data_IF_950714735678
#
_entry.id   IF_950714735678
#
_cell.length_a   1.000
_cell.length_b   1.000
_cell.length_c   1.000
_cell.angle_alpha   90.00
_cell.angle_beta   90.00
_cell.angle_gamma   90.00
#
_symmetry.space_group_name_H-M   'P 1'
#
loop_
_entity.id
_entity.type
_entity.pdbx_description
1 polymer ?
#
# COMPACT_ATOMS: atom_id res chain seq x y z
N UNK A 1 -10.79 -11.26 -2.02
CA UNK A 1 -10.41 -9.98 -1.84
C UNK A 1 -10.42 -8.37 -2.87
N UNK A 2 -10.08 -7.65 -2.02
CA UNK A 2 -10.25 -6.36 -2.65
C UNK A 2 -8.63 -5.74 -3.35
N UNK A 3 -8.82 -5.46 -4.71
CA UNK A 3 -7.71 -4.86 -5.15
C UNK A 3 -8.37 -3.08 -5.81
N UNK A 4 -6.91 -2.29 -5.66
CA UNK A 4 -7.60 -0.86 -6.02
C UNK A 4 -5.92 -0.42 -6.89
N UNK A 5 -6.59 0.57 -7.77
CA UNK A 5 -5.30 1.16 -8.72
C UNK A 5 -5.37 2.52 -7.95
N UNK A 6 -4.00 3.07 -7.28
CA UNK A 6 -4.01 4.42 -6.33
C UNK A 6 -2.64 4.89 -7.52
N UNK A 7 -3.56 6.20 -8.10
CA UNK A 7 -2.33 6.43 -8.70
C UNK A 7 -1.92 8.16 -7.88
N UNK A 8 -0.58 8.42 -8.40
CA UNK A 8 -0.59 10.00 -7.83
C UNK A 8 -1.53 11.15 -7.23
N UNK A 9 -1.46 11.21 -5.93
CA UNK A 9 -2.11 12.28 -4.84
C UNK A 9 -3.40 11.69 -4.59
N UNK A 10 -3.76 10.16 -4.56
CA UNK A 10 -4.81 9.09 -4.28
C UNK A 10 -4.48 8.19 -3.14
N UNK A 11 -5.51 8.48 -2.17
CA UNK A 11 -4.79 7.90 -0.96
C UNK A 11 -6.12 6.68 -0.84
N UNK A 12 -5.83 5.68 -0.02
CA UNK A 12 -6.99 4.28 0.42
C UNK A 12 -7.05 4.14 2.02
N UNK A 13 -8.26 4.40 2.50
CA UNK A 13 -8.19 4.18 4.13
C UNK A 13 -8.70 3.05 3.92
N UNK A 14 -8.34 2.18 4.90
CA UNK A 14 -9.01 0.55 5.09
C UNK A 14 -9.57 0.65 6.72
N UNK A 15 -10.81 0.31 7.36
CA UNK A 15 -10.97 0.24 8.45
C UNK A 15 -11.68 -0.87 9.06
N UNK A 16 -11.83 -1.94 9.66
CA UNK A 16 -12.20 -2.83 10.30
C UNK A 16 -11.66 -4.13 9.81
N UNK A 17 -10.24 -3.84 9.28
CA UNK A 17 -9.53 -5.26 8.44
C UNK A 17 -8.77 -5.62 9.48
N UNK A 18 -8.19 -5.40 10.51
CA UNK A 18 -7.42 -5.80 11.42
C UNK A 18 -7.17 -7.34 11.40
N UNK A 19 -5.73 -7.59 11.26
CA UNK A 19 -5.03 -9.48 10.64
C UNK A 19 -4.88 -9.57 9.50
N UNK A 20 -5.58 -8.35 8.39
CA UNK A 20 -5.49 -9.18 7.04
C UNK A 20 -4.30 -9.03 6.19
N UNK A 21 -3.94 -9.32 5.36
CA UNK A 21 -2.94 -9.21 4.62
C UNK A 21 -3.14 -8.15 3.36
N UNK A 22 -2.03 -7.60 3.67
CA UNK A 22 -1.98 -6.06 2.37
C UNK A 22 -0.51 -6.09 1.90
N UNK A 23 -0.83 -5.55 0.51
CA UNK A 23 0.48 -5.87 -0.13
C UNK A 23 0.10 -4.60 -1.23
N UNK A 24 1.18 -4.17 -1.29
CA UNK A 24 0.92 -2.73 -2.94
C UNK A 24 2.35 -3.31 -3.45
N UNK A 25 2.19 -3.11 -4.59
CA UNK A 25 3.18 -3.05 -5.87
C UNK A 25 2.98 -1.85 -6.75
N UNK A 26 4.17 -1.31 -7.03
CA UNK A 26 4.68 -0.67 -7.80
C UNK A 26 4.62 -0.81 -9.25
N UNK A 27 3.43 -0.15 -10.43
CA UNK A 27 3.39 -0.60 -11.68
C UNK A 27 4.10 0.47 -12.35
N UNK A 28 4.30 1.77 -11.65
CA UNK A 28 5.37 2.26 -12.70
C UNK A 28 6.33 2.75 -11.90
N UNK A 29 7.72 2.87 -12.63
CA UNK A 29 8.99 3.75 -12.15
C UNK A 29 8.69 5.08 -11.51
N UNK A 30 9.39 4.92 -10.16
CA UNK A 30 9.56 6.36 -9.60
C UNK A 30 8.14 6.50 -8.66
N UNK A 31 7.98 5.63 -7.91
CA UNK A 31 6.51 5.30 -6.91
C UNK A 31 6.91 5.52 -5.92
N UNK A 32 6.36 6.48 -5.11
CA UNK A 32 6.73 7.05 -3.65
C UNK A 32 5.68 6.57 -3.20
N UNK A 33 5.44 5.60 -1.69
CA UNK A 33 4.10 5.56 -1.11
C UNK A 33 4.55 5.79 0.64
N UNK A 34 3.41 6.09 1.36
CA UNK A 34 3.14 5.96 2.51
C UNK A 34 2.26 4.60 2.79
N UNK A 35 2.44 4.16 3.79
CA UNK A 35 1.67 3.41 4.58
C UNK A 35 1.79 3.40 5.94
N UNK A 36 0.44 3.39 6.61
CA UNK A 36 0.15 3.89 8.29
C UNK A 36 -0.75 2.80 8.80
N UNK A 37 -0.78 2.16 10.02
CA UNK A 37 -1.54 1.29 10.63
C UNK A 37 -1.28 -0.27 10.40
N UNK A 38 -0.02 -0.33 9.37
CA UNK A 38 0.23 -1.32 8.83
C UNK A 38 1.27 -2.06 9.98
N UNK A 39 2.03 -3.82 9.90
CA UNK A 39 2.61 -4.04 11.09
C UNK A 39 4.04 -3.68 10.26
N UNK A 40 4.43 -3.30 8.93
CA UNK A 40 5.49 -2.81 8.61
C UNK A 40 4.76 -1.44 7.79
N UNK A 41 5.34 -0.14 8.73
CA UNK A 41 5.23 1.52 7.93
C UNK A 41 6.08 1.72 6.45
N UNK A 42 5.66 2.86 6.11
CA UNK A 42 6.60 3.39 4.79
C UNK A 42 6.26 4.72 5.18
N UNK A 43 7.07 5.70 5.14
CA UNK A 43 6.67 7.54 5.09
C UNK A 43 7.67 7.53 3.89
N UNK A 44 7.11 7.86 2.95
CA UNK A 44 7.26 8.66 1.28
C UNK A 44 8.85 7.59 0.73
N UNK A 45 8.33 6.60 0.77
CA UNK A 45 9.05 5.60 0.43
C UNK A 45 9.53 4.94 -0.50
N UNK A 46 10.43 4.91 -1.83
CA UNK A 46 10.16 4.35 -3.12
C UNK A 46 9.88 3.25 -3.26
N UNK A 47 9.12 2.88 -3.92
CA UNK A 47 8.77 1.21 -4.07
C UNK A 47 9.28 1.02 -5.46
N UNK A 48 10.59 0.05 -5.26
CA UNK A 48 10.75 -0.31 -6.66
C UNK A 48 9.90 -1.05 -7.83
N UNK A 49 9.59 -0.77 -9.17
CA UNK A 49 9.15 -1.52 -9.59
C UNK A 49 8.87 -2.88 -9.73
N UNK A 50 7.34 -3.25 -9.89
CA UNK A 50 7.40 -4.95 -9.36
C UNK A 50 8.20 -5.40 -8.09
N UNK A 51 8.98 -4.79 -7.18
CA UNK A 51 9.53 -5.59 -6.21
C UNK A 51 8.63 -5.71 -5.03
N UNK A 52 8.90 -6.64 -4.33
CA UNK A 52 8.63 -7.18 -2.77
C UNK A 52 8.02 -6.54 -1.79
N UNK A 53 8.97 -5.51 -1.91
CA UNK A 53 8.64 -4.50 -0.54
C UNK A 53 7.54 -4.50 0.23
N UNK A 54 6.76 -4.54 -0.79
CA UNK A 54 5.46 -4.32 -0.03
C UNK A 54 4.16 -5.19 0.12
N UNK A 55 5.11 -6.10 -0.35
CA UNK A 55 4.21 -7.71 -0.28
C UNK A 55 4.31 -7.86 1.23
N UNK A 56 2.68 -8.90 1.80
CA UNK A 56 2.21 -9.45 2.71
C UNK A 56 2.97 -8.40 4.06
N UNK A 57 2.29 -7.37 3.95
CA UNK A 57 2.09 -6.46 4.96
C UNK A 57 0.85 -7.20 6.01
N UNK A 58 0.58 -6.51 7.21
CA UNK A 58 -0.68 -6.96 8.17
C UNK A 58 -1.29 -5.55 8.61
N UNK A 59 -2.29 -5.82 8.19
CA UNK A 59 -3.48 -4.68 8.89
C UNK A 59 -3.26 -4.86 10.33
N UNK A 60 -2.74 -3.47 11.14
CA UNK A 60 -2.85 -3.59 12.61
C UNK A 60 -3.97 -2.61 13.21
N UNK A 61 -4.53 -1.78 12.35
CA UNK A 61 -5.16 -0.60 13.05
C UNK A 61 -6.02 -0.20 11.75
N UNK A 62 -7.01 1.22 11.46
CA UNK A 62 -7.21 1.58 10.82
C UNK A 62 -6.27 1.74 9.87
N UNK A 63 -5.95 1.60 8.45
CA UNK A 63 -4.65 1.50 7.47
C UNK A 63 -4.54 2.35 6.81
N UNK A 64 -4.12 3.40 6.44
CA UNK A 64 -4.32 4.86 5.42
C UNK A 64 -3.09 4.23 4.51
N UNK A 65 -3.32 3.99 2.60
CA UNK A 65 -2.28 4.11 2.41
C UNK A 65 -2.06 5.21 0.86
N UNK A 66 -1.09 6.08 0.67
CA UNK A 66 -1.23 6.72 0.06
C UNK A 66 -0.05 7.34 -1.04
N UNK A 67 -0.42 7.23 -2.05
CA UNK A 67 0.57 7.20 -3.22
C UNK A 67 0.95 8.59 -3.53
N UNK A 68 2.02 9.11 -3.81
CA UNK A 68 2.43 10.30 -3.42
C UNK A 68 2.75 10.72 -5.06
N UNK A 69 3.58 9.38 -5.70
CA UNK A 69 4.05 9.78 -7.13
C UNK A 69 4.16 8.47 -7.73
N UNK A 70 3.83 8.41 -9.20
CA UNK A 70 3.82 6.85 -9.59
C UNK A 70 2.55 6.34 -9.87
N UNK A 71 2.24 4.80 -9.94
CA UNK A 71 1.35 4.40 -9.50
C UNK A 71 1.39 2.82 -9.09
N UNK A 72 0.81 2.88 -8.14
CA UNK A 72 0.61 1.16 -7.48
C UNK A 72 -0.45 0.70 -7.04
N UNK A 73 -1.15 -0.95 -7.47
CA UNK A 73 -1.45 -1.41 -6.77
C UNK A 73 -1.80 -1.80 -5.37
N UNK A 74 -2.92 -1.66 -5.14
CA UNK A 74 -3.05 -2.31 -4.06
C UNK A 74 -3.94 -3.65 -3.77
N UNK A 75 -3.65 -4.38 -2.85
CA UNK A 75 -4.64 -5.27 -2.49
C UNK A 75 -4.69 -5.64 -0.69
N UNK A 76 -5.91 -5.99 -0.62
CA UNK A 76 -6.57 -6.17 0.74
C UNK A 76 -6.99 -7.71 0.50
N UNK A 77 -6.63 -8.46 1.04
CA UNK A 77 -6.68 -10.40 1.77
C UNK A 77 -7.55 -10.41 2.51
N UNK A 78 -8.27 -11.53 2.02
CA UNK A 78 -9.32 -11.53 3.46
C UNK A 78 -8.63 -12.64 4.36
#
# INVERSE_FOLDING_TARGET
MVARILHAGESWTIVGAEGKTFSIIAIAPGTVVSEHGLEWELDHSPLGLLADTGISNVVRSTATIQVHTGTAIAYLYK
#
